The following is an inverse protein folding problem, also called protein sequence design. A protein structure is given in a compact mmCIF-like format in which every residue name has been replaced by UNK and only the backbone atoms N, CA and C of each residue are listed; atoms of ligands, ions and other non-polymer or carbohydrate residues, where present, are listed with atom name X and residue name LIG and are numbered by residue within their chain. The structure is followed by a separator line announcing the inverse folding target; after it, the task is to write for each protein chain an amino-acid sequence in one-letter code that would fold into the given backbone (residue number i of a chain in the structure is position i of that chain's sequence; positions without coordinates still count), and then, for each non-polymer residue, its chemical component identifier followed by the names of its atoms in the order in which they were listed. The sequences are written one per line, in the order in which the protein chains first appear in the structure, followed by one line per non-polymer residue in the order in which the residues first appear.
data_IF_167847018810
#
_entry.id   IF_167847018810
#
_cell.length_a   1.000
_cell.length_b   1.000
_cell.length_c   1.000
_cell.angle_alpha   90.00
_cell.angle_beta   90.00
_cell.angle_gamma   90.00
#
_symmetry.space_group_name_H-M   'P 1'
#
loop_
_entity.id
_entity.type
_entity.pdbx_description
1 polymer ?
#
# COMPACT_ATOMS: atom_id res chain seq x y z
N UNK A 1 10.83 -1.90 26.83
CA UNK A 1 12.13 -1.36 26.24
C UNK A 1 12.27 -0.69 25.07
N UNK A 2 12.39 0.02 24.66
CA UNK A 2 12.35 0.84 22.94
C UNK A 2 13.68 0.25 22.89
N UNK A 3 13.71 -0.33 21.13
CA UNK A 3 15.49 -0.46 21.20
C UNK A 3 15.30 0.90 20.22
N UNK A 4 16.03 1.90 20.80
CA UNK A 4 16.80 2.76 19.91
C UNK A 4 17.48 2.44 18.76
N UNK A 5 18.15 3.19 17.97
CA UNK A 5 19.06 3.00 16.70
C UNK A 5 20.03 3.32 17.39
N UNK A 6 21.27 2.16 16.83
CA UNK A 6 22.40 1.68 17.49
C UNK A 6 22.90 2.72 18.07
N UNK A 7 22.32 4.45 18.59
CA UNK A 7 23.51 5.12 19.20
C UNK A 7 22.62 6.04 20.12
N UNK A 8 21.36 5.07 20.39
CA UNK A 8 20.29 5.93 21.29
C UNK A 8 19.56 6.78 20.71
N UNK A 9 19.57 7.60 19.29
CA UNK A 9 18.84 8.19 18.77
C UNK A 9 17.22 7.94 18.06
N UNK A 10 16.43 8.76 17.81
CA UNK A 10 15.48 8.53 17.09
C UNK A 10 16.07 8.80 15.55
N UNK A 11 15.65 7.80 14.70
CA UNK A 11 16.63 7.80 13.28
C UNK A 11 15.31 8.42 12.21
N UNK A 12 15.90 9.11 11.61
CA UNK A 12 15.08 9.76 10.15
C UNK A 12 15.84 8.98 9.05
N UNK A 13 14.86 8.56 8.02
CA UNK A 13 15.04 7.88 6.59
C UNK A 13 14.37 9.15 5.88
N UNK A 14 14.78 9.45 4.68
CA UNK A 14 14.69 9.79 3.31
C UNK A 14 14.24 8.41 2.45
N UNK A 15 13.27 8.08 2.12
CA UNK A 15 13.09 6.57 1.38
C UNK A 15 12.96 7.39 -0.11
N UNK A 16 11.84 8.01 -0.75
CA UNK A 16 11.64 8.71 -2.04
C UNK A 16 10.87 9.92 -1.89
N UNK A 17 11.60 10.80 -2.82
CA UNK A 17 10.74 12.51 -2.81
C UNK A 17 10.44 13.04 -1.37
N UNK A 18 9.47 13.05 -1.37
CA UNK A 18 9.08 13.68 -0.26
C UNK A 18 9.02 12.80 0.94
N UNK A 19 8.81 11.18 0.79
CA UNK A 19 8.84 10.32 1.63
C UNK A 19 9.14 10.05 3.02
N UNK A 20 9.36 10.23 4.40
CA UNK A 20 9.73 10.25 4.96
C UNK A 20 9.50 9.26 6.25
N UNK A 21 10.38 8.10 6.64
CA UNK A 21 10.09 7.41 7.78
C UNK A 21 11.01 7.37 9.07
N UNK A 22 10.31 7.66 10.16
CA UNK A 22 11.31 8.32 11.60
C UNK A 22 10.87 7.06 12.26
N UNK A 23 12.15 6.48 13.05
CA UNK A 23 12.11 5.55 13.78
C UNK A 23 12.83 5.29 15.32
N UNK A 24 12.17 5.34 16.57
CA UNK A 24 10.82 4.43 16.40
C UNK A 24 10.11 5.25 16.25
N UNK A 25 8.24 4.72 16.01
CA UNK A 25 7.38 5.56 15.92
C UNK A 25 6.36 4.97 17.22
N UNK A 26 5.52 6.00 17.12
CA UNK A 26 4.89 5.94 18.79
C UNK A 26 4.00 4.97 18.98
N UNK A 27 3.31 3.74 18.44
CA UNK A 27 2.86 3.01 18.69
C UNK A 27 3.18 1.48 19.41
N UNK A 28 4.01 1.47 18.95
CA UNK A 28 4.49 -0.35 19.71
C UNK A 28 6.05 -0.21 19.26
N UNK A 29 6.52 -1.00 20.04
CA UNK A 29 8.42 -1.70 19.73
C UNK A 29 8.25 -1.77 18.37
N UNK A 30 9.23 -1.68 17.25
CA UNK A 30 9.38 -2.16 16.36
C UNK A 30 8.58 -0.93 14.78
N UNK A 31 7.63 -0.16 15.23
CA UNK A 31 6.72 0.53 14.74
C UNK A 31 7.67 1.65 13.96
N UNK A 32 7.00 2.42 13.30
CA UNK A 32 7.41 3.37 12.11
C UNK A 32 6.53 4.79 12.21
N UNK A 33 7.16 5.82 12.10
CA UNK A 33 6.22 6.84 11.68
C UNK A 33 6.42 7.16 10.03
N UNK A 34 5.58 7.59 9.68
CA UNK A 34 5.60 8.08 7.68
C UNK A 34 5.22 9.53 8.32
N UNK A 35 6.02 10.51 7.26
CA UNK A 35 5.89 12.16 6.58
C UNK A 35 5.51 12.03 5.62
N UNK A 36 4.92 13.07 4.83
CA UNK A 36 4.73 13.44 3.74
C UNK A 36 5.24 14.67 3.82
N UNK A 37 6.64 14.85 3.63
CA UNK A 37 7.16 16.91 3.67
C UNK A 37 5.97 17.70 3.02
N UNK A 38 5.39 18.33 3.67
CA UNK A 38 4.35 19.22 3.01
C UNK A 38 2.90 18.74 2.84
N UNK A 39 2.88 17.54 3.25
CA UNK A 39 1.41 17.34 2.92
C UNK A 39 1.22 16.10 4.07
N UNK A 40 0.02 15.57 4.09
CA UNK A 40 -0.59 14.37 4.85
C UNK A 40 -0.43 13.30 4.23
N UNK A 41 -0.27 12.26 4.79
CA UNK A 41 0.35 10.59 4.70
C UNK A 41 -1.09 10.26 3.84
N UNK A 42 -0.73 9.84 2.55
CA UNK A 42 -2.25 8.87 2.27
C UNK A 42 -2.38 7.90 2.30
N UNK A 43 -3.48 7.53 2.71
CA UNK A 43 -4.32 6.65 3.53
C UNK A 43 -4.41 5.42 2.20
N UNK A 44 -5.21 4.39 2.42
CA UNK A 44 -5.32 2.78 1.31
C UNK A 44 -6.48 3.61 0.26
N UNK A 45 -7.21 4.20 0.98
CA UNK A 45 -8.04 5.07 -0.06
C UNK A 45 -7.70 5.89 -0.91
N UNK A 46 -6.97 6.45 -0.48
CA UNK A 46 -6.01 7.52 -1.39
C UNK A 46 -5.38 6.82 -2.60
N UNK A 47 -4.42 5.76 -1.98
CA UNK A 47 -3.97 5.14 -3.07
C UNK A 47 -4.54 4.54 -3.94
N UNK A 48 -5.91 4.06 -3.50
CA UNK A 48 -6.92 3.34 -4.77
C UNK A 48 -7.32 4.48 -5.45
N UNK A 49 -7.97 5.66 -4.58
CA UNK A 49 -7.88 6.42 -5.80
C UNK A 49 -6.89 6.91 -7.40
N UNK A 50 -5.46 7.24 -6.57
CA UNK A 50 -4.70 7.51 -6.91
C UNK A 50 -4.40 6.07 -8.54
N UNK A 51 -4.20 5.04 -7.63
CA UNK A 51 -4.09 4.07 -8.76
C UNK A 51 -5.07 4.38 -10.19
N UNK A 52 -6.90 3.95 -9.47
CA UNK A 52 -7.03 3.85 -10.39
C UNK A 52 -7.40 5.53 -11.50
N UNK A 53 -7.13 6.79 -10.73
CA UNK A 53 -6.85 7.75 -11.48
C UNK A 53 -5.42 7.71 -12.72
N UNK A 54 -4.59 6.71 -11.88
CA UNK A 54 -3.62 6.51 -13.33
C UNK A 54 -3.93 5.88 -14.64
N UNK A 55 -4.93 4.98 -14.74
CA UNK A 55 -5.56 4.52 -15.47
C UNK A 55 -6.59 5.29 -16.55
N UNK A 56 -7.15 5.94 -15.56
CA UNK A 56 -8.69 6.41 -16.57
C UNK A 56 -8.23 8.19 -16.90
N UNK A 57 -7.26 8.88 -16.00
CA UNK A 57 -6.75 10.00 -16.73
C UNK A 57 -5.51 10.37 -16.79
N UNK A 58 -4.26 9.47 -16.62
CA UNK A 58 -3.21 9.65 -16.58
C UNK A 58 -2.61 8.84 -17.74
N UNK A 59 -2.84 7.61 -18.38
CA UNK A 59 -2.72 6.88 -19.36
C UNK A 59 -1.92 6.01 -19.74
N UNK A 60 -2.26 5.62 -17.82
CA UNK A 60 -1.37 4.02 -17.63
C UNK A 60 -1.98 2.96 -18.24
N UNK A 61 -1.54 1.73 -18.30
CA UNK A 61 -2.26 0.47 -18.55
C UNK A 61 -2.86 -0.28 -17.33
N UNK A 62 -3.96 -0.91 -17.51
CA UNK A 62 -4.22 -1.94 -16.21
C UNK A 62 -2.54 -2.70 -15.94
N UNK A 63 -2.24 -3.39 -17.02
CA UNK A 63 -0.60 -4.36 -17.20
C UNK A 63 0.20 -3.76 -16.34
N UNK A 64 0.19 -2.82 -16.65
CA UNK A 64 1.07 -2.03 -15.90
C UNK A 64 1.52 -1.37 -14.36
N UNK A 65 0.32 -1.74 -14.16
CA UNK A 65 0.12 -1.20 -12.66
C UNK A 65 -0.38 -2.57 -11.60
N UNK A 66 -0.81 -3.72 -12.54
CA UNK A 66 -1.06 -4.77 -11.96
C UNK A 66 0.35 -5.26 -11.90
N UNK A 67 1.73 -5.32 -12.58
CA UNK A 67 2.67 -5.48 -12.43
C UNK A 67 4.00 -4.79 -11.89
N UNK A 68 3.04 -3.85 -11.70
CA UNK A 68 3.58 -2.85 -10.25
C UNK A 68 3.29 -3.55 -9.07
N UNK A 69 2.37 -3.62 -8.61
CA UNK A 69 1.74 -4.09 -7.46
C UNK A 69 2.31 -5.68 -7.35
N UNK A 70 2.24 -6.79 -8.64
CA UNK A 70 2.94 -8.14 -8.29
C UNK A 70 4.14 -7.71 -7.71
N UNK A 71 5.07 -7.03 -8.42
CA UNK A 71 6.34 -6.86 -8.15
C UNK A 71 6.60 -6.20 -6.85
N UNK A 72 5.91 -5.69 -6.38
CA UNK A 72 6.04 -4.44 -5.20
C UNK A 72 5.60 -5.52 -4.15
N UNK A 73 4.62 -6.70 -4.15
CA UNK A 73 4.06 -7.76 -3.13
C UNK A 73 5.75 -8.35 -2.75
N UNK A 74 6.29 -8.94 -4.21
CA UNK A 74 7.47 -9.92 -4.18
C UNK A 74 8.51 -9.52 -3.10
N UNK A 75 8.73 -8.10 -3.75
CA UNK A 75 10.02 -7.74 -3.83
C UNK A 75 10.21 -6.89 -3.37
N UNK A 76 9.41 -5.86 -2.32
CA UNK A 76 9.19 -4.69 -1.86
C UNK A 76 10.06 -3.77 -3.05
N UNK A 77 10.26 -2.73 -2.23
CA UNK A 77 11.58 -1.61 -3.26
C UNK A 77 12.61 -2.12 -3.85
N UNK A 78 12.65 -3.68 -3.64
CA UNK A 78 14.07 -3.68 -4.54
C UNK A 78 14.38 -4.31 -5.83
N UNK A 79 13.37 -3.95 -6.05
CA UNK A 79 13.40 -3.58 -7.92
C UNK A 79 13.15 -2.58 -8.48
N UNK A 80 13.66 -1.56 -8.41
CA UNK A 80 13.14 -0.11 -8.78
C UNK A 80 12.08 -0.15 -9.76
N UNK A 81 11.08 0.39 -10.00
CA UNK A 81 10.40 1.07 -11.31
C UNK A 81 11.55 1.75 -11.97
N UNK A 82 11.48 2.00 -13.75
CA UNK A 82 12.03 3.26 -14.07
C UNK A 82 11.39 4.18 -14.29
N UNK A 83 10.37 4.54 -14.48
CA UNK A 83 8.86 5.24 -14.85
C UNK A 83 9.26 6.18 -13.16
N UNK A 84 9.58 7.34 -13.05
CA UNK A 84 9.30 8.21 -11.96
C UNK A 84 8.41 8.54 -11.15
N UNK A 85 7.17 8.16 -11.87
CA UNK A 85 5.52 8.01 -11.14
C UNK A 85 5.38 6.78 -10.03
N UNK A 86 6.01 5.89 -11.25
CA UNK A 86 5.75 4.63 -10.45
C UNK A 86 6.86 4.07 -9.47
N UNK A 87 7.79 5.03 -9.42
CA UNK A 87 8.48 4.47 -8.56
C UNK A 87 8.25 5.34 -6.81
N UNK A 88 7.86 6.28 -7.58
CA UNK A 88 7.46 7.31 -6.42
C UNK A 88 6.28 6.52 -5.53
N UNK A 89 5.46 5.74 -6.49
CA UNK A 89 3.91 5.11 -6.29
C UNK A 89 4.18 3.85 -5.78
N UNK A 90 5.66 3.17 -6.38
CA UNK A 90 6.31 2.14 -5.26
C UNK A 90 6.38 2.23 -3.77
N UNK A 91 7.52 3.38 -3.57
CA UNK A 91 7.48 3.74 -2.48
C UNK A 91 6.57 3.82 -1.54
N UNK A 92 5.52 4.61 -2.04
CA UNK A 92 4.38 4.81 -0.93
C UNK A 92 3.38 3.80 -0.99
N UNK A 93 3.32 3.01 -1.81
CA UNK A 93 2.76 1.49 -1.33
C UNK A 93 3.38 0.58 -0.52
N UNK A 94 4.94 0.69 -0.48
CA UNK A 94 5.52 -0.53 0.35
C UNK A 94 5.23 0.57 1.75
N UNK A 95 6.13 1.30 2.30
CA UNK A 95 6.08 2.01 2.97
C UNK A 95 4.54 2.42 3.77
N UNK A 96 3.19 2.48 3.31
CA UNK A 96 1.93 2.36 3.98
C UNK A 96 1.35 1.14 4.43
N UNK A 97 1.75 0.09 3.32
CA UNK A 97 1.25 -1.30 3.91
C UNK A 97 2.12 -1.97 5.03
N UNK A 98 2.97 -1.88 4.53
CA UNK A 98 4.17 -2.40 5.40
C UNK A 98 3.52 -1.91 7.27
N UNK A 99 2.96 -0.82 7.63
CA UNK A 99 2.61 -0.58 9.01
C UNK A 99 1.94 -1.47 9.55
N UNK A 100 0.83 -2.19 8.12
CA UNK A 100 -0.55 -2.86 8.68
C UNK A 100 0.26 -4.43 8.73
N UNK A 101 1.15 -4.59 8.21
CA UNK A 101 2.08 -5.79 8.13
C UNK A 101 2.81 -6.18 9.70
N UNK A 102 3.34 -4.79 10.03
CA UNK A 102 3.47 -4.60 11.85
C UNK A 102 2.79 -4.71 12.56
N UNK A 103 1.48 -4.00 12.04
CA UNK A 103 0.31 -3.94 12.94
C UNK A 103 -0.53 -5.34 13.61
N UNK A 104 -0.79 -6.04 12.44
CA UNK A 104 -1.90 -7.25 12.08
C UNK A 104 -0.53 -8.18 11.19
N UNK A 105 0.62 -8.75 11.76
CA UNK A 105 1.14 -9.30 11.41
C UNK A 105 0.60 -10.78 10.19
N UNK A 106 1.25 -11.33 9.36
CA UNK A 106 0.64 -12.69 9.01
C UNK A 106 0.81 -13.56 9.89
N UNK A 107 2.11 -13.50 9.82
CA UNK A 107 2.33 -14.77 11.35
C UNK A 107 1.71 -15.27 12.54
N UNK A 108 1.24 -14.05 12.59
CA UNK A 108 -0.21 -14.05 13.33
C UNK A 108 -1.77 -14.56 13.28
N UNK A 109 -1.56 -15.01 12.03
CA UNK A 109 -3.33 -15.02 11.30
C UNK A 109 -3.82 -14.02 10.55
N UNK A 110 -3.14 -12.89 10.93
CA UNK A 110 -4.10 -11.33 10.32
C UNK A 110 -3.65 -11.64 8.43
N UNK A 111 -4.81 -10.78 8.22
CA UNK A 111 -4.31 -10.49 6.65
C UNK A 111 -2.79 -9.62 6.13
N UNK A 112 -2.51 -9.01 7.24
CA UNK A 112 -1.34 -7.82 6.98
C UNK A 112 -1.40 -7.10 5.75
N UNK A 113 -0.62 -6.95 5.09
CA UNK A 113 -0.51 -6.15 3.33
C UNK A 113 -1.98 -7.10 2.89
N UNK A 114 -2.08 -8.05 2.54
CA UNK A 114 -2.51 -9.09 1.70
C UNK A 114 -4.12 -7.84 1.54
N UNK A 115 -4.90 -7.29 2.90
CA UNK A 115 -5.87 -6.77 2.41
C UNK A 115 -5.60 -5.66 1.35
N UNK A 116 -4.68 -4.88 1.60
CA UNK A 116 -4.31 -3.48 1.03
C UNK A 116 -3.90 -3.58 -0.70
N UNK A 117 -3.80 -5.06 -0.64
CA UNK A 117 -2.93 -5.32 -1.79
C UNK A 117 -4.22 -5.78 -3.14
N UNK A 118 -5.64 -6.49 -2.25
CA UNK A 118 -6.38 -6.65 -2.56
C UNK A 118 -7.01 -5.56 -3.09
N UNK A 119 -7.71 -4.52 -1.71
CA UNK A 119 -8.10 -3.52 -2.34
C UNK A 119 -7.32 -2.67 -3.59
N UNK A 120 -6.28 -2.19 -3.99
CA UNK A 120 -5.31 -2.14 -4.86
C UNK A 120 -5.19 -2.54 -6.07
N UNK A 121 -5.23 -3.87 -6.04
CA UNK A 121 -6.17 -4.57 -7.49
C UNK A 121 -7.55 -4.21 -8.04
N UNK A 122 -8.72 -4.11 -6.64
CA UNK A 122 -9.96 -3.90 -7.40
C UNK A 122 -10.17 -2.62 -7.61
N UNK A 123 -9.28 -1.31 -7.27
CA UNK A 123 -9.18 -0.08 -7.89
C UNK A 123 -8.72 -0.50 -9.49
N UNK A 124 -7.51 -0.91 -9.40
CA UNK A 124 -7.32 -1.33 -10.97
C UNK A 124 -8.25 -2.11 -12.03
N UNK A 125 -8.90 -2.85 -11.30
CA UNK A 125 -9.42 -3.85 -12.03
C UNK A 125 -10.95 -2.86 -12.50
N UNK A 126 -11.54 -2.36 -11.46
CA UNK A 126 -12.75 -1.17 -12.11
C UNK A 126 -12.94 -0.58 -12.96
N UNK A 127 -11.22 0.40 -12.87
CA UNK A 127 -10.74 1.57 -13.74
C UNK A 127 -10.62 0.41 -15.17
N UNK A 128 -10.25 -0.70 -15.01
CA UNK A 128 -10.71 -1.57 -16.85
C UNK A 128 -11.70 -2.01 -17.31
N UNK A 129 -12.31 -2.53 -16.40
CA UNK A 129 -13.70 -2.78 -16.30
C UNK A 129 -14.81 -2.40 -16.65
N UNK A 130 -14.82 -1.10 -15.46
CA UNK A 130 -16.26 -0.99 -14.54
C UNK A 130 -17.26 -1.63 -14.04
N UNK A 131 -16.74 -3.09 -13.48
CA UNK A 131 -17.53 -4.35 -13.06
C UNK A 131 -18.01 -3.52 -12.01
N UNK A 132 -17.49 -2.51 -10.48
CA UNK A 132 -17.89 -2.45 -9.53
C UNK A 132 -17.62 -0.30 -9.47
N UNK A 133 -17.98 0.36 -8.72
CA UNK A 133 -17.42 1.54 -8.73
C UNK A 133 -16.54 1.63 -7.20
N UNK A 134 -15.50 2.67 -8.11
CA UNK A 134 -14.62 2.71 -6.88
C UNK A 134 -14.33 3.64 -5.44
N UNK A 135 -16.09 4.01 -5.40
CA UNK A 135 -16.27 4.31 -4.15
C UNK A 135 -16.39 3.45 -3.20
N UNK A 136 -17.17 1.75 -3.90
CA UNK A 136 -17.29 0.87 -3.01
C UNK A 136 -15.81 -0.19 -2.45
N UNK A 137 -15.22 0.70 -3.62
CA UNK A 137 -13.97 -0.08 -3.46
C UNK A 137 -13.21 0.58 -2.00
N UNK A 138 -13.25 2.18 -2.07
CA UNK A 138 -12.79 3.04 -0.97
C UNK A 138 -13.84 2.63 0.20
N UNK A 139 -14.66 2.51 0.48
CA UNK A 139 -15.78 2.47 1.78
C UNK A 139 -15.13 0.85 2.23
N UNK A 140 -14.79 -0.46 1.46
CA UNK A 140 -13.91 -0.84 2.08
C UNK A 140 -12.48 -0.96 2.55
N UNK A 141 -11.83 0.20 2.00
CA UNK A 141 -10.50 0.42 2.97
C UNK A 141 -11.00 0.99 3.83
N UNK A 142 -11.84 1.34 4.93
CA UNK A 142 -11.98 1.93 5.98
C UNK A 142 -12.69 0.67 7.02
N UNK A 143 -12.55 -0.48 6.63
CA UNK A 143 -13.39 -1.97 7.47
C UNK A 143 -12.93 -1.97 9.23
N UNK A 144 -12.72 -0.54 9.74
CA UNK A 144 -11.81 -1.26 10.99
C UNK A 144 -13.03 -1.98 11.94
N UNK A 145 -12.12 -3.14 12.30
CA UNK A 145 -13.46 -3.52 13.73
C UNK A 145 -14.57 -4.08 13.54
N UNK A 146 -15.03 -4.59 12.13
CA UNK A 146 -15.61 -5.26 11.54
C UNK A 146 -15.19 -6.50 10.60
N UNK A 147 -16.19 -7.36 10.39
CA UNK A 147 -15.71 -8.95 9.63
C UNK A 147 -14.77 -8.59 8.51
N UNK A 148 -13.85 -9.20 8.07
CA UNK A 148 -13.17 -9.34 7.27
C UNK A 148 -14.07 -9.52 5.80
N UNK A 149 -13.80 -8.55 4.99
CA UNK A 149 -14.57 -8.45 3.84
C UNK A 149 -14.79 -9.67 2.58
N UNK A 150 -15.69 -10.18 2.18
CA UNK A 150 -15.40 -11.21 1.19
C UNK A 150 -14.84 -10.55 -0.44
N UNK A 151 -13.99 -10.75 -0.73
CA UNK A 151 -13.42 -10.44 -2.30
C UNK A 151 -14.12 -10.59 -3.01
N UNK A 152 -14.37 -9.72 -4.38
CA UNK A 152 -14.84 -10.04 -5.57
C UNK A 152 -14.45 -11.28 -6.26
N UNK A 153 -15.50 -11.74 -6.76
CA UNK A 153 -14.86 -12.94 -7.71
C UNK A 153 -14.50 -12.31 -8.78
N UNK A 154 -13.45 -12.58 -9.39
CA UNK A 154 -12.46 -11.79 -10.38
C UNK A 154 -11.66 -12.86 -11.14
N UNK A 155 -12.25 -12.59 -12.62
CA UNK A 155 -11.36 -13.70 -13.67
C UNK A 155 -10.41 -13.45 -13.65
N UNK A 156 -9.25 -14.42 -14.00
CA UNK A 156 -7.74 -14.74 -14.12
C UNK A 156 -6.89 -13.35 -12.84
N UNK A 157 -7.38 -13.42 -11.76
CA UNK A 157 -7.13 -12.64 -10.51
C UNK A 157 -5.74 -13.08 -9.91
N UNK A 158 -4.75 -11.73 -9.56
CA UNK A 158 -3.38 -12.36 -9.19
C UNK A 158 -2.63 -13.23 -7.96
N UNK A 159 -2.21 -13.78 -7.70
CA UNK A 159 -1.60 -14.62 -6.69
C UNK A 159 -1.60 -13.69 -5.32
N UNK A 160 -1.02 -12.18 -5.63
CA UNK A 160 -1.05 -11.65 -4.67
C UNK A 160 -2.84 -11.06 -4.15
N UNK A 161 -4.05 -11.70 -4.94
CA UNK A 161 -5.19 -11.19 -4.88
C UNK A 161 -6.12 -12.37 -3.91
N UNK A 162 -5.03 -12.27 -2.64
CA UNK A 162 -5.76 -13.43 -1.85
C UNK A 162 -5.28 -13.35 -0.35
N UNK A 163 -6.38 -13.55 0.86
CA UNK A 163 -5.87 -13.50 2.44
C UNK A 163 -6.62 -14.06 2.85
#
# INVERSE_FOLDING_TARGET
MQRLCRDGRPGRLEVYGNLVVHYPGRKRQGDYRLEMVGDRVPTHADICRMLHDMIVQNGYSFEQLDSLLDSLYKNGTRVPESDEKLRYLQHLIYWVTLQEEINYPRAGGYAGIRLAYCRFYEAIYCAKSGAFPLDEVIGRCNNHGRQRPVLYDLEDAPEYYRY
#
